data_IF_656071688645
#
_entry.id   IF_656071688645
#
_cell.length_a   1.000
_cell.length_b   1.000
_cell.length_c   1.000
_cell.angle_alpha   90.00
_cell.angle_beta   90.00
_cell.angle_gamma   90.00
#
_symmetry.space_group_name_H-M   'P 1'
#
loop_
_entity.id
_entity.type
_entity.pdbx_description
1 polymer ?
#
# COMPACT_ATOMS: atom_id res chain seq x y z
N UNK A 1 -0.46 -13.35 -19.77
CA UNK A 1 -0.01 -11.97 -18.85
C UNK A 1 -1.66 -11.88 -18.44
N UNK A 2 -1.91 -11.44 -17.43
CA UNK A 2 -2.67 -11.29 -16.59
C UNK A 2 -4.16 -10.75 -17.28
N UNK A 3 -4.25 -9.48 -17.80
CA UNK A 3 -4.82 -8.56 -18.62
C UNK A 3 -5.65 -9.81 -19.88
N UNK A 4 -4.80 -11.13 -20.19
CA UNK A 4 -5.55 -11.96 -21.20
C UNK A 4 -6.40 -13.00 -20.42
N UNK A 5 -6.11 -13.24 -19.28
CA UNK A 5 -7.05 -13.84 -18.03
C UNK A 5 -8.17 -13.53 -17.79
N UNK A 6 -8.65 -12.36 -18.03
CA UNK A 6 -9.82 -11.85 -17.45
C UNK A 6 -11.25 -12.17 -18.51
N UNK A 7 -12.17 -12.21 -18.30
CA UNK A 7 -13.11 -12.33 -19.33
C UNK A 7 -13.19 -11.41 -20.10
N UNK A 8 -13.91 -11.84 -21.09
CA UNK A 8 -13.93 -10.20 -22.85
C UNK A 8 -14.39 -9.27 -22.17
N UNK A 9 -15.58 -9.36 -21.42
CA UNK A 9 -16.61 -8.67 -20.87
C UNK A 9 -15.93 -7.57 -19.96
N UNK A 10 -14.82 -7.92 -19.08
CA UNK A 10 -13.91 -6.93 -18.02
C UNK A 10 -12.71 -6.96 -18.71
N UNK A 11 -12.57 -7.02 -19.91
CA UNK A 11 -11.48 -6.49 -20.72
C UNK A 11 -12.16 -5.50 -21.65
N UNK A 12 -13.44 -6.00 -22.55
CA UNK A 12 -13.70 -4.86 -23.21
C UNK A 12 -14.60 -3.72 -22.53
N UNK A 13 -14.31 -3.66 -20.97
CA UNK A 13 -15.03 -2.82 -19.57
C UNK A 13 -13.94 -1.58 -19.53
N UNK A 14 -12.48 -2.46 -19.21
CA UNK A 14 -11.19 -1.56 -18.56
C UNK A 14 -10.98 -0.76 -20.07
N UNK A 15 -10.43 -1.28 -21.01
CA UNK A 15 -10.50 -0.54 -22.39
C UNK A 15 -11.01 0.41 -22.71
N UNK A 16 -12.75 0.64 -22.58
CA UNK A 16 -13.84 1.19 -22.65
C UNK A 16 -13.41 2.58 -21.87
N UNK A 17 -13.48 2.24 -20.41
CA UNK A 17 -13.31 3.16 -19.20
C UNK A 17 -12.20 3.63 -19.45
N UNK A 18 -11.44 3.61 -19.71
CA UNK A 18 -9.37 4.16 -20.26
C UNK A 18 -10.05 4.82 -21.49
N UNK A 19 -10.71 4.91 -22.29
CA UNK A 19 -10.80 5.26 -23.62
C UNK A 19 -11.65 6.53 -23.04
N UNK A 20 -12.68 6.67 -22.27
CA UNK A 20 -13.65 7.60 -21.72
C UNK A 20 -13.21 8.41 -21.02
N UNK A 21 -12.37 7.58 -20.03
CA UNK A 21 -11.36 9.39 -18.99
C UNK A 21 -10.24 9.50 -20.15
N UNK A 22 -9.26 9.19 -20.88
CA UNK A 22 -8.45 9.68 -22.11
C UNK A 22 -9.30 10.37 -22.77
N UNK A 23 -10.38 9.56 -23.50
CA UNK A 23 -11.18 11.33 -24.56
C UNK A 23 -11.32 12.72 -23.71
N UNK A 24 -11.54 12.64 -22.25
CA UNK A 24 -11.13 13.59 -21.69
C UNK A 24 -10.13 14.87 -21.60
N UNK A 25 -9.15 14.44 -22.44
CA UNK A 25 -7.73 15.06 -22.72
C UNK A 25 -7.77 16.38 -22.53
N UNK A 26 -8.38 16.84 -23.32
CA UNK A 26 -8.73 18.43 -23.59
C UNK A 26 -9.46 19.53 -21.99
N UNK A 27 -9.71 18.81 -21.17
CA UNK A 27 -9.86 19.10 -20.05
C UNK A 27 -8.65 19.70 -18.97
N UNK A 28 -7.65 18.99 -19.22
CA UNK A 28 -6.17 18.86 -18.52
C UNK A 28 -5.32 19.79 -19.65
N UNK A 29 -5.55 19.34 -21.00
CA UNK A 29 -3.95 19.32 -21.74
C UNK A 29 -4.95 19.74 -22.77
N UNK A 30 -3.73 20.22 -23.56
CA UNK A 30 -3.86 20.19 -25.55
C UNK A 30 -2.72 19.32 -26.29
N UNK A 31 -2.70 18.13 -25.40
CA UNK A 31 -1.61 17.36 -25.92
C UNK A 31 -2.48 16.67 -26.87
N UNK A 32 -2.00 16.34 -28.35
CA UNK A 32 -2.35 15.08 -28.89
C UNK A 32 -2.52 13.55 -28.37
N UNK A 33 -1.60 13.33 -27.27
CA UNK A 33 -1.05 12.40 -26.41
C UNK A 33 -2.28 12.07 -25.23
N UNK A 34 -3.12 11.31 -25.04
CA UNK A 34 -3.79 11.74 -24.27
C UNK A 34 -3.48 11.36 -22.48
N UNK A 35 -3.93 12.12 -21.96
CA UNK A 35 -3.50 12.58 -20.53
C UNK A 35 -4.79 11.39 -19.39
N UNK A 36 -3.94 10.31 -19.11
CA UNK A 36 -4.48 9.55 -17.77
C UNK A 36 -3.64 9.83 -16.38
N UNK A 37 -4.54 10.31 -15.78
CA UNK A 37 -4.12 10.67 -14.09
C UNK A 37 -4.06 9.73 -13.68
N UNK A 38 -2.85 9.14 -12.51
CA UNK A 38 -2.43 7.83 -11.89
C UNK A 38 -3.58 7.07 -10.63
N UNK A 39 -4.42 7.91 -10.74
CA UNK A 39 -5.27 7.66 -10.11
C UNK A 39 -6.63 7.28 -10.36
N UNK A 40 -7.09 7.54 -11.38
CA UNK A 40 -7.98 7.60 -12.40
C UNK A 40 -7.37 5.70 -13.14
N UNK A 41 -6.62 5.92 -13.32
CA UNK A 41 -5.66 4.27 -13.99
C UNK A 41 -6.38 3.03 -12.60
N UNK A 42 -5.77 3.61 -11.31
CA UNK A 42 -5.88 2.65 -10.52
C UNK A 42 -7.15 2.21 -10.22
N UNK A 43 -8.43 3.22 -10.39
CA UNK A 43 -9.61 3.29 -9.63
C UNK A 43 -10.33 2.70 -11.04
N UNK A 44 -10.28 2.81 -12.21
CA UNK A 44 -10.69 1.90 -13.58
C UNK A 44 -10.06 0.74 -13.66
N UNK A 45 -8.96 0.27 -12.97
CA UNK A 45 -8.31 -1.10 -13.14
C UNK A 45 -9.23 -2.27 -12.07
N UNK A 46 -9.51 -1.10 -10.54
CA UNK A 46 -9.62 -2.14 -9.85
C UNK A 46 -11.64 -1.99 -10.20
N UNK A 47 -11.57 -1.13 -10.52
CA UNK A 47 -13.38 -0.99 -10.73
C UNK A 47 -14.35 -1.97 -12.06
N UNK A 48 -13.14 -2.02 -13.49
CA UNK A 48 -13.29 -2.97 -13.85
C UNK A 48 -13.45 -4.31 -14.26
N UNK A 49 -12.24 -4.55 -13.22
CA UNK A 49 -10.99 -5.68 -13.02
C UNK A 49 -11.92 -6.20 -11.99
N UNK A 50 -12.80 -6.05 -10.96
CA UNK A 50 -13.40 -6.87 -9.94
C UNK A 50 -11.60 -6.60 -8.96
N UNK A 51 -10.79 -5.82 -9.07
CA UNK A 51 -9.46 -5.94 -8.14
C UNK A 51 -9.46 -4.94 -6.80
N UNK A 52 -9.28 -5.46 -5.70
CA UNK A 52 -9.16 -4.70 -4.37
C UNK A 52 -7.95 -3.90 -4.42
N UNK A 53 -8.26 -2.29 -4.31
CA UNK A 53 -8.10 -1.01 -4.23
C UNK A 53 -6.87 -1.09 -3.05
N UNK A 54 -5.19 -1.08 -3.01
CA UNK A 54 -4.71 -0.91 -2.00
C UNK A 54 -3.97 0.77 -1.96
N UNK A 55 -4.32 1.49 -2.83
CA UNK A 55 -4.18 2.48 -2.74
C UNK A 55 -3.97 3.53 -1.98
N UNK A 56 -4.74 3.40 -0.67
CA UNK A 56 -4.65 3.97 0.47
C UNK A 56 -4.12 3.15 2.00
N UNK A 57 -3.73 2.37 1.18
CA UNK A 57 -2.53 1.90 2.25
C UNK A 57 -1.20 1.56 2.07
N UNK A 58 -0.02 2.02 2.79
CA UNK A 58 1.14 2.09 2.75
C UNK A 58 1.89 0.45 2.50
N UNK A 59 1.56 0.44 0.83
CA UNK A 59 1.92 -1.45 0.27
C UNK A 59 3.06 -1.23 -0.97
N UNK A 60 3.55 -2.25 -1.13
CA UNK A 60 4.14 -2.36 -2.45
C UNK A 60 3.57 -2.65 -3.60
N UNK A 61 2.12 -2.53 -3.65
CA UNK A 61 1.10 -2.93 -4.63
C UNK A 61 0.10 -1.89 -4.40
N UNK A 62 -0.38 -1.40 -5.35
CA UNK A 62 -1.64 -0.65 -5.71
C UNK A 62 -2.46 -1.34 -5.70
N UNK A 63 -3.15 -2.40 -6.10
CA UNK A 63 -4.02 -3.46 -5.95
C UNK A 63 -3.72 -4.85 -6.04
N UNK A 64 -4.90 -5.51 -5.35
CA UNK A 64 -4.57 -7.15 -5.94
C UNK A 64 -5.93 -8.18 -5.69
N UNK A 65 -5.26 -8.57 -6.61
CA UNK A 65 -6.90 -9.50 -7.13
C UNK A 65 -6.27 -11.38 -6.85
N UNK A 66 -7.07 -11.69 -6.22
CA UNK A 66 -6.81 -13.21 -5.50
C UNK A 66 -5.61 -13.26 -5.55
N UNK A 67 -4.92 -14.04 -5.89
CA UNK A 67 -3.28 -14.51 -5.52
C UNK A 67 -2.27 -13.54 -6.10
N UNK A 68 -2.40 -12.72 -6.74
CA UNK A 68 -1.59 -11.35 -7.35
C UNK A 68 -1.73 -10.39 -6.89
N UNK A 69 -0.79 -9.90 -6.66
CA UNK A 69 -0.10 -8.43 -6.04
C UNK A 69 0.24 -7.88 -7.20
N UNK A 70 -0.36 -6.45 -8.21
CA UNK A 70 -0.55 -5.65 -8.88
C UNK A 70 0.17 -3.93 -8.71
N UNK A 71 1.48 -4.09 -9.53
CA UNK A 71 1.84 -2.31 -9.16
C UNK A 71 1.30 -1.76 -10.51
N UNK A 72 0.53 -1.10 -10.25
CA UNK A 72 0.10 0.06 -11.36
C UNK A 72 1.11 1.44 -11.87
N UNK A 73 1.12 1.16 -13.43
CA UNK A 73 2.20 2.28 -13.54
C UNK A 73 1.14 2.87 -14.87
N UNK A 74 1.32 4.69 -14.81
CA UNK A 74 0.88 4.94 -16.14
C UNK A 74 1.74 6.22 -16.45
N UNK A 75 2.26 6.12 -17.82
CA UNK A 75 3.36 7.32 -18.00
C UNK A 75 3.21 7.30 -19.92
N UNK A 76 4.23 8.87 -20.03
CA UNK A 76 4.25 8.57 -21.84
C UNK A 76 4.51 7.62 -22.29
N UNK A 77 4.93 7.24 -23.43
CA UNK A 77 6.04 5.96 -23.95
C UNK A 77 7.10 5.98 -24.23
N UNK A 78 6.72 7.26 -25.02
CA UNK A 78 8.77 7.99 -25.61
C UNK A 78 9.24 6.85 -26.29
N UNK A 79 10.17 6.62 -25.56
CA UNK A 79 11.39 5.43 -26.85
C UNK A 79 10.88 3.84 -26.51
N UNK A 80 9.71 3.80 -25.53
CA UNK A 80 9.28 2.42 -24.81
C UNK A 80 10.80 1.99 -23.98
N UNK A 81 11.10 3.05 -23.55
CA UNK A 81 12.41 2.08 -22.08
C UNK A 81 12.94 3.84 -21.45
N UNK A 82 12.16 3.37 -20.46
CA UNK A 82 11.65 4.50 -19.42
C UNK A 82 12.32 3.91 -17.90
N UNK A 83 12.51 5.17 -17.16
CA UNK A 83 12.68 5.00 -15.38
C UNK A 83 11.45 5.54 -14.93
N UNK A 84 10.69 4.70 -14.32
CA UNK A 84 9.35 4.90 -13.27
C UNK A 84 9.79 4.41 -12.20
N UNK A 85 9.12 5.53 -10.95
CA UNK A 85 9.82 5.16 -9.98
C UNK A 85 8.42 4.05 -9.01
N UNK A 86 9.56 3.12 -8.26
CA UNK A 86 9.31 1.98 -8.09
C UNK A 86 9.40 1.56 -6.19
N UNK A 87 9.96 2.51 -5.35
CA UNK A 87 10.08 2.70 -4.10
C UNK A 87 10.97 4.15 -3.66
N UNK A 88 10.58 4.15 -2.70
CA UNK A 88 11.23 5.44 -2.26
C UNK A 88 11.48 5.57 -0.16
N UNK A 89 12.59 5.89 -0.07
CA UNK A 89 13.26 5.39 0.97
C UNK A 89 13.30 6.91 2.10
N UNK A 90 12.20 8.30 1.78
CA UNK A 90 12.55 9.16 2.52
C UNK A 90 12.45 8.69 4.70
N UNK A 91 12.16 8.33 4.83
CA UNK A 91 12.42 7.84 6.38
C UNK A 91 13.24 6.66 6.87
N UNK A 92 14.17 6.45 5.62
CA UNK A 92 15.18 5.33 5.70
C UNK A 92 16.73 6.12 5.30
N UNK A 93 16.72 7.55 5.23
CA UNK A 93 17.60 8.14 4.33
C UNK A 93 18.91 7.89 5.31
N UNK A 94 19.00 7.58 6.80
CA UNK A 94 19.94 7.73 7.50
C UNK A 94 20.64 6.81 7.41
N UNK A 95 19.99 5.40 6.71
CA UNK A 95 20.48 3.79 6.93
C UNK A 95 21.43 4.03 5.24
N UNK A 96 21.46 4.93 4.66
CA UNK A 96 22.42 5.24 2.88
C UNK A 96 23.77 6.30 3.35
N UNK A 97 23.53 6.91 4.69
CA UNK A 97 24.47 8.10 4.80
C UNK A 97 25.81 7.75 4.98
N UNK A 98 26.18 6.73 5.62
CA UNK A 98 27.24 6.37 5.70
C UNK A 98 27.72 5.24 4.84
N UNK A 99 27.32 4.72 3.47
CA UNK A 99 27.21 3.70 2.76
C UNK A 99 28.21 4.22 1.04
N UNK A 100 28.87 3.50 1.05
CA UNK A 100 29.16 3.84 -0.52
C UNK A 100 28.45 3.43 -1.35
N UNK A 101 28.60 3.58 -3.02
CA UNK A 101 27.48 3.42 -3.79
C UNK A 101 26.72 2.00 -3.74
N UNK A 102 27.86 0.66 -3.57
CA UNK A 102 28.06 -0.49 -3.78
C UNK A 102 27.23 -0.95 -2.41
N UNK A 103 27.51 -0.48 -0.94
CA UNK A 103 26.92 -0.92 0.15
C UNK A 103 25.05 -0.20 -0.46
N UNK A 104 25.38 0.99 -0.67
CA UNK A 104 24.26 1.97 -0.78
C UNK A 104 22.80 0.72 -2.27
N UNK A 105 23.58 0.72 -3.05
CA UNK A 105 22.58 -0.47 -3.61
C UNK A 105 22.65 -1.57 -2.75
N UNK A 106 23.34 -2.75 -2.36
CA UNK A 106 23.14 -4.08 -1.60
C UNK A 106 22.03 -3.64 -0.66
N UNK A 107 21.52 -2.20 0.25
CA UNK A 107 20.88 -1.80 1.25
C UNK A 107 19.43 -1.43 0.57
N UNK A 108 19.46 -1.12 -0.45
CA UNK A 108 18.29 -0.28 -1.82
C UNK A 108 17.40 -1.74 -2.05
N UNK A 109 18.51 -2.73 -2.64
CA UNK A 109 17.71 -3.78 -2.67
C UNK A 109 17.04 -4.78 -1.60
N UNK A 110 17.75 -5.22 -0.90
CA UNK A 110 17.76 -5.27 1.00
C UNK A 110 15.80 -5.13 1.17
N UNK A 111 16.03 -3.67 1.64
CA UNK A 111 14.66 -2.72 1.97
C UNK A 111 13.76 -3.31 0.64
N UNK A 112 13.80 -3.08 -0.50
CA UNK A 112 13.05 -2.54 -1.52
C UNK A 112 12.10 -4.81 -1.52
N UNK A 113 13.25 -5.49 -1.53
CA UNK A 113 13.05 -6.77 -1.30
C UNK A 113 12.19 -7.12 0.01
N UNK A 114 12.34 -6.33 0.85
CA UNK A 114 11.88 -7.12 2.06
C UNK A 114 10.15 -5.99 2.62
N UNK A 115 10.35 -4.80 1.56
CA UNK A 115 8.87 -3.84 1.82
C UNK A 115 7.82 -4.83 0.71
N UNK A 116 8.32 -5.81 -0.37
CA UNK A 116 7.63 -6.48 -1.09
C UNK A 116 7.23 -7.80 -0.53
N UNK A 117 8.16 -8.30 0.13
CA UNK A 117 7.64 -9.90 0.69
C UNK A 117 6.59 -9.53 2.07
N UNK A 118 7.02 -8.55 2.88
CA UNK A 118 6.04 -8.36 3.97
C UNK A 118 4.27 -7.90 2.97
N UNK A 119 4.36 -7.54 2.14
CA UNK A 119 3.40 -6.87 1.37
C UNK A 119 2.57 -8.26 0.66
N UNK A 120 3.64 -9.32 0.25
CA UNK A 120 2.66 -10.28 -0.33
C UNK A 120 2.23 -11.32 0.88
N UNK A 121 2.99 -11.65 2.31
CA UNK A 121 2.34 -12.22 3.24
C UNK A 121 1.16 -11.38 3.86
N UNK A 122 1.41 -9.90 4.24
CA UNK A 122 -0.34 -9.17 4.26
C UNK A 122 -0.99 -9.98 3.30
N UNK A 123 -1.31 -9.66 1.74
CA UNK A 123 -2.51 -10.16 1.02
C UNK A 123 -2.58 -11.62 0.71
N UNK A 124 -1.74 -12.49 1.04
CA UNK A 124 -1.34 -14.02 0.60
C UNK A 124 -1.51 -14.06 -0.87
N UNK A 125 -0.56 -12.97 -1.41
CA UNK A 125 -0.21 -12.59 -2.76
C UNK A 125 0.75 -13.90 -3.23
N UNK A 126 1.06 -14.75 -4.19
CA UNK A 126 2.32 -16.13 -4.51
C UNK A 126 3.00 -15.02 -5.66
N UNK A 127 2.02 -14.67 -6.86
CA UNK A 127 2.28 -14.00 -8.00
C UNK A 127 2.91 -12.47 -7.79
N UNK A 128 3.23 -11.78 -8.29
CA UNK A 128 3.71 -10.24 -8.49
C UNK A 128 3.68 -9.47 -10.00
N UNK A 129 3.12 -8.38 -10.02
CA UNK A 129 2.95 -7.86 -11.79
C UNK A 129 3.14 -6.66 -11.27
N UNK A 130 3.66 -5.70 -12.61
CA UNK A 130 3.50 -4.69 -13.22
C UNK A 130 2.80 -4.62 -14.30
N UNK A 131 1.71 -4.04 -14.32
CA UNK A 131 0.60 -3.30 -15.54
C UNK A 131 0.64 -1.68 -15.01
N UNK A 132 0.83 -1.77 -16.82
CA UNK A 132 1.36 -0.51 -17.14
C UNK A 132 0.13 0.00 -18.37
N UNK A 133 -0.02 1.55 -18.08
CA UNK A 133 -0.49 1.72 -18.91
C UNK A 133 0.38 3.02 -19.69
N UNK A 134 1.00 2.63 -21.11
CA UNK A 134 1.71 3.69 -22.08
C UNK A 134 1.11 4.78 -22.69
N UNK A 135 1.24 5.65 -23.25
CA UNK A 135 0.43 6.75 -23.72
C UNK A 135 1.36 7.30 -24.82
N UNK A 136 0.82 7.34 -26.03
CA UNK A 136 1.47 7.65 -27.69
C UNK A 136 0.06 8.59 -27.69
N UNK A 137 0.65 9.52 -29.02
CA UNK A 137 -0.10 9.96 -29.71
C UNK A 137 -2.00 9.25 -30.36
N UNK A 138 -2.57 9.66 -29.92
CA UNK A 138 -4.07 9.17 -29.58
C UNK A 138 -4.39 7.47 -29.04
N UNK A 139 -2.94 7.23 -28.80
CA UNK A 139 -3.13 5.56 -28.18
C UNK A 139 -2.43 5.17 -27.16
N UNK A 140 -3.26 4.06 -26.23
CA UNK A 140 -2.88 3.91 -24.86
C UNK A 140 -2.62 2.60 -25.39
N UNK A 141 -1.78 1.79 -24.71
CA UNK A 141 -1.15 0.93 -24.73
C UNK A 141 -1.16 -0.15 -23.57
N UNK A 142 -1.38 -1.32 -23.25
CA UNK A 142 -0.60 -2.15 -21.71
C UNK A 142 0.05 -2.81 -21.96
N UNK A 143 0.66 -2.61 -20.87
CA UNK A 143 2.18 -3.39 -21.18
C UNK A 143 2.21 -4.52 -19.44
N UNK A 144 2.22 -6.15 -19.74
CA UNK A 144 2.26 -6.58 -18.44
C UNK A 144 3.86 -7.58 -18.33
N UNK A 145 4.49 -7.45 -17.09
CA UNK A 145 6.03 -7.78 -16.72
C UNK A 145 5.88 -8.36 -15.48
N UNK A 146 6.38 -9.18 -15.08
CA UNK A 146 6.57 -9.88 -13.58
C UNK A 146 7.11 -8.85 -12.61
N UNK A 147 6.60 -8.90 -11.38
CA UNK A 147 7.49 -7.93 -10.88
C UNK A 147 8.36 -9.16 -9.97
N UNK A 148 9.61 -8.86 -10.06
CA UNK A 148 10.72 -10.26 -9.97
C UNK A 148 11.20 -9.10 -8.34
N UNK A 149 11.76 -9.61 -7.43
CA UNK A 149 12.54 -9.07 -6.65
C UNK A 149 14.04 -8.51 -7.08
N UNK A 150 14.40 -7.89 -6.42
CA UNK A 150 15.95 -7.90 -6.80
C UNK A 150 16.95 -8.75 -6.64
N UNK A 151 17.42 -9.28 -7.71
CA UNK A 151 18.60 -10.48 -7.75
C UNK A 151 19.88 -10.02 -7.10
N UNK A 152 20.12 -10.51 -5.89
CA UNK A 152 21.53 -10.35 -5.18
C UNK A 152 22.56 -10.86 -6.01
N UNK A 153 22.35 -11.79 -6.51
CA UNK A 153 23.22 -13.14 -7.23
C UNK A 153 24.15 -12.27 -8.24
N UNK A 154 22.93 -11.63 -8.80
CA UNK A 154 23.54 -10.69 -10.46
C UNK A 154 23.61 -9.21 -10.17
N UNK A 155 23.54 -9.18 -9.37
CA UNK A 155 23.23 -7.35 -8.99
C UNK A 155 25.03 -7.06 -8.67
N UNK A 156 24.91 -5.52 -10.12
CA UNK A 156 26.32 -5.28 -10.23
C UNK A 156 26.22 -3.54 -10.29
N UNK A 157 26.49 -3.00 -9.44
CA UNK A 157 27.04 -1.62 -9.52
C UNK A 157 27.48 -1.25 -10.91
N UNK A 158 26.92 -0.07 -11.79
CA UNK A 158 27.16 0.84 -13.28
C UNK A 158 27.88 1.71 -12.60
N UNK A 159 29.13 1.54 -12.04
CA UNK A 159 30.51 2.58 -11.83
C UNK A 159 30.36 3.91 -13.23
N UNK A 160 30.59 3.51 -14.13
CA UNK A 160 30.80 4.37 -15.43
C UNK A 160 29.16 5.51 -15.65
N UNK A 161 27.68 4.95 -15.26
CA UNK A 161 27.15 5.72 -14.99
C UNK A 161 26.60 6.24 -13.64
N UNK A 162 26.85 5.85 -12.77
CA UNK A 162 26.98 6.12 -10.92
C UNK A 162 27.31 7.58 -11.29
N UNK A 163 26.67 8.78 -10.76
CA UNK A 163 27.22 9.95 -10.27
C UNK A 163 27.53 9.92 -8.86
N UNK A 164 27.26 11.89 -8.42
CA UNK A 164 27.29 12.13 -6.96
C UNK A 164 25.55 12.20 -6.74
N UNK A 165 24.40 12.24 -7.82
CA UNK A 165 23.36 12.41 -7.95
C UNK A 165 22.50 10.91 -8.04
N UNK A 166 23.25 10.26 -8.56
CA UNK A 166 21.74 9.24 -9.17
C UNK A 166 23.68 7.37 -9.29
N UNK A 167 22.57 6.10 -8.63
CA UNK A 167 23.63 5.38 -8.35
C UNK A 167 22.71 4.91 -9.17
N UNK A 168 23.54 4.23 -10.28
CA UNK A 168 22.69 3.21 -11.74
C UNK A 168 23.52 1.81 -11.28
N UNK A 169 22.47 0.76 -11.34
CA UNK A 169 22.70 -0.47 -11.45
C UNK A 169 21.65 -1.65 -11.82
N UNK A 170 21.98 -2.80 -12.21
CA UNK A 170 21.24 -3.68 -12.46
C UNK A 170 21.41 -5.08 -11.93
N UNK A 171 20.39 -5.94 -12.05
CA UNK A 171 20.62 -7.66 -11.99
C UNK A 171 19.91 -8.12 -13.53
N UNK A 172 20.06 -9.12 -13.32
CA UNK A 172 19.70 -10.25 -14.41
C UNK A 172 18.42 -9.81 -14.87
N UNK A 173 16.95 -9.12 -13.95
CA UNK A 173 16.14 -8.88 -14.47
C UNK A 173 15.53 -7.70 -14.88
N UNK A 174 16.32 -6.45 -14.44
CA UNK A 174 16.12 -5.02 -14.96
C UNK A 174 17.18 -3.84 -14.77
N UNK A 175 17.25 -3.02 -15.30
CA UNK A 175 18.07 -1.90 -14.85
C UNK A 175 17.65 -1.21 -13.51
N UNK A 176 18.73 -0.50 -13.02
CA UNK A 176 17.83 0.62 -11.71
C UNK A 176 18.53 1.76 -11.71
N UNK A 177 17.80 3.10 -11.33
CA UNK A 177 18.81 4.07 -10.93
C UNK A 177 18.19 4.33 -9.54
N UNK A 178 19.09 4.50 -8.28
CA UNK A 178 18.25 5.53 -7.08
C UNK A 178 18.81 6.67 -7.32
N UNK A 179 17.74 7.25 -6.87
CA UNK A 179 17.88 9.46 -7.04
C UNK A 179 18.28 9.86 -5.67
N UNK A 180 19.70 9.71 -5.73
CA UNK A 180 19.96 10.12 -3.78
C UNK A 180 18.97 11.17 -3.25
N UNK A 181 19.39 12.18 -3.86
CA UNK A 181 18.84 13.75 -2.91
C UNK A 181 16.68 13.33 -2.69
N UNK A 182 16.33 12.08 -3.91
CA UNK A 182 15.07 12.23 -2.93
C UNK A 182 14.89 10.66 -2.97
N UNK A 183 16.13 9.83 -2.35
CA UNK A 183 15.61 8.83 -1.55
C UNK A 183 14.97 7.53 -2.53
N UNK A 184 14.80 7.86 -3.44
CA UNK A 184 13.68 7.32 -4.76
C UNK A 184 14.37 6.19 -5.63
N UNK A 185 13.88 4.58 -5.77
CA UNK A 185 14.52 3.94 -6.81
C UNK A 185 13.05 3.57 -7.52
N UNK A 186 13.59 4.10 -8.84
CA UNK A 186 13.45 4.12 -9.99
C UNK A 186 13.87 2.26 -10.75
N UNK A 187 12.68 1.93 -11.95
CA UNK A 187 13.43 0.53 -12.52
C UNK A 187 12.89 1.01 -13.59
N UNK A 188 14.09 0.86 -14.67
CA UNK A 188 13.86 1.01 -16.00
C UNK A 188 12.25 -0.16 -16.75
N UNK A 189 11.62 0.41 -17.32
CA UNK A 189 10.20 -0.38 -18.16
C UNK A 189 10.89 -0.42 -19.55
N UNK A 190 10.43 -1.81 -20.18
CA UNK A 190 10.82 -1.71 -21.53
C UNK A 190 9.91 -2.44 -21.91
N UNK A 191 8.57 -1.36 -22.75
CA UNK A 191 7.17 -1.34 -23.33
C UNK A 191 7.94 -1.40 -24.62
N UNK A 192 8.21 -2.66 -25.53
CA UNK A 192 8.27 -3.10 -26.65
C UNK A 192 7.55 -3.79 -27.36
N UNK A 193 6.20 -4.56 -26.50
CA UNK A 193 5.76 -5.28 -26.73
C UNK A 193 4.04 -5.25 -26.10
N UNK A 194 3.42 -4.68 -26.20
CA UNK A 194 2.31 -4.34 -25.75
C UNK A 194 0.99 -5.82 -25.70
N UNK A 195 0.76 -6.02 -24.68
CA UNK A 195 -0.26 -6.81 -24.61
C UNK A 195 -1.54 -6.62 -25.24
N UNK A 196 -2.08 -5.03 -25.01
CA UNK A 196 -3.19 -5.03 -26.43
C UNK A 196 -2.83 -3.33 -26.50
N UNK A 197 -3.01 -2.85 -27.62
CA UNK A 197 -3.27 -1.69 -28.19
C UNK A 197 -4.30 -0.69 -28.70
N UNK A 198 -4.86 0.33 -28.67
CA UNK A 198 -6.15 1.20 -28.80
C UNK A 198 -6.27 2.28 -29.00
N UNK A 199 -6.70 2.62 -29.51
CA UNK A 199 -7.30 4.32 -30.03
C UNK A 199 -8.14 4.91 -29.00
N UNK A 200 -7.80 6.21 -28.54
CA UNK A 200 -8.36 7.31 -27.66
C UNK A 200 -8.55 8.38 -28.34
N UNK A 201 -9.93 8.67 -29.00
CA UNK A 201 -10.22 9.40 -29.50
C UNK A 201 -10.62 11.22 -28.49
N UNK A 202 -9.84 12.07 -28.62
CA UNK A 202 -9.78 12.75 -27.75
C UNK A 202 -10.93 14.06 -27.70
N UNK A 203 -11.46 14.41 -27.32
CA UNK A 203 -13.15 15.16 -27.69
C UNK A 203 -12.28 16.63 -28.13
N UNK A 204 -12.70 17.47 -29.01
CA UNK A 204 -12.37 18.88 -29.30
C UNK A 204 -12.81 19.55 -28.05
N UNK A 205 -14.39 19.25 -27.59
CA UNK A 205 -14.86 19.99 -26.62
C UNK A 205 -15.48 19.12 -25.38
N UNK A 206 -14.47 18.54 -24.40
CA UNK A 206 -15.09 17.89 -23.60
C UNK A 206 -15.92 18.49 -22.63
N UNK A 207 -15.99 19.90 -22.65
CA UNK A 207 -17.00 20.44 -21.27
C UNK A 207 -18.63 20.89 -21.86
N UNK A 208 -18.63 20.69 -23.40
CA UNK A 208 -19.90 20.37 -24.38
C UNK A 208 -20.59 18.87 -23.55
N UNK A 209 -19.91 17.96 -23.86
CA UNK A 209 -19.96 16.79 -23.25
C UNK A 209 -20.57 16.88 -22.38
N UNK A 210 -19.87 17.20 -21.19
CA UNK A 210 -20.01 17.06 -19.74
C UNK A 210 -21.59 18.06 -19.62
N UNK A 211 -21.89 18.70 -20.38
CA UNK A 211 -23.05 19.59 -20.33
C UNK A 211 -24.07 18.82 -20.96
N UNK A 212 -23.71 17.82 -21.88
CA UNK A 212 -25.15 17.42 -22.65
C UNK A 212 -25.90 16.52 -21.58
N UNK A 213 -27.25 16.67 -22.56
CA UNK A 213 -28.46 15.82 -21.93
C UNK A 213 -28.10 14.11 -21.29
N UNK A 214 -27.49 13.92 -22.20
CA UNK A 214 -27.00 12.39 -22.23
C UNK A 214 -25.97 12.17 -20.71
N UNK A 215 -24.72 13.04 -20.12
CA UNK A 215 -24.55 13.43 -19.17
C UNK A 215 -25.34 13.59 -18.09
N UNK A 216 -26.29 14.50 -18.32
CA UNK A 216 -27.72 14.68 -17.16
C UNK A 216 -28.54 13.51 -16.99
N UNK A 217 -28.23 12.71 -17.63
CA UNK A 217 -28.72 11.02 -17.21
C UNK A 217 -28.32 10.20 -16.01
N UNK A 218 -26.63 10.90 -15.64
CA UNK A 218 -25.99 10.25 -14.60
C UNK A 218 -26.06 11.11 -13.25
N UNK A 219 -26.10 12.59 -13.55
CA UNK A 219 -26.45 13.32 -11.93
C UNK A 219 -27.72 12.74 -11.35
N UNK A 220 -28.57 12.49 -12.12
CA UNK A 220 -30.07 12.10 -11.23
C UNK A 220 -30.07 11.13 -10.99
N UNK A 221 -29.40 10.06 -11.02
CA UNK A 221 -29.02 8.81 -10.16
C UNK A 221 -28.05 8.72 -9.31
N UNK A 222 -27.62 8.47 -8.36
CA UNK A 222 -26.78 8.35 -6.70
C UNK A 222 -26.49 9.12 -6.31
N UNK A 223 -27.66 9.80 -5.43
CA UNK A 223 -27.01 10.05 -4.01
C UNK A 223 -26.87 8.18 -3.94
N UNK A 224 -26.01 7.90 -4.08
CA UNK A 224 -25.33 6.73 -2.89
C UNK A 224 -24.48 7.89 -2.58
N UNK A 225 -24.65 7.91 -1.06
CA UNK A 225 -23.76 8.55 -0.03
C UNK A 225 -22.28 7.84 -0.17
N UNK A 226 -21.25 8.48 -0.91
CA UNK A 226 -19.88 7.90 -0.53
C UNK A 226 -19.37 7.50 0.45
N UNK A 227 -19.56 6.11 0.85
CA UNK A 227 -18.91 5.68 2.39
C UNK A 227 -17.85 5.98 2.95
N UNK A 228 -17.87 7.18 3.41
CA UNK A 228 -16.88 7.89 4.25
C UNK A 228 -16.70 7.24 5.14
N UNK A 229 -16.16 6.00 5.26
CA UNK A 229 -15.97 5.39 6.13
C UNK A 229 -15.23 6.33 7.48
N UNK A 230 -15.24 5.72 8.45
CA UNK A 230 -14.22 6.75 9.51
C UNK A 230 -12.89 6.07 9.70
N UNK A 231 -11.76 6.67 9.59
CA UNK A 231 -10.09 5.72 9.46
C UNK A 231 -9.44 6.71 10.91
N UNK A 232 -8.95 5.69 11.39
CA UNK A 232 -7.83 6.04 12.29
C UNK A 232 -6.40 5.21 12.07
N UNK A 233 -5.20 5.63 12.73
CA UNK A 233 -3.88 5.62 12.78
C UNK A 233 -3.53 5.32 14.31
N UNK A 234 -3.06 3.63 14.29
CA UNK A 234 -2.83 3.55 15.37
C UNK A 234 -1.40 2.96 15.68
N UNK A 235 -0.65 3.24 16.38
CA UNK A 235 1.19 2.91 16.44
C UNK A 235 1.44 1.03 17.14
N UNK A 236 2.27 1.09 16.15
CA UNK A 236 2.90 -0.76 16.51
C UNK A 236 3.89 -0.36 17.70
N UNK A 237 3.99 1.15 18.19
CA UNK A 237 5.13 0.93 19.11
C UNK A 237 4.20 1.64 20.42
N UNK A 238 5.01 2.12 21.25
CA UNK A 238 4.61 3.39 22.21
C UNK A 238 4.85 4.44 21.90
N UNK A 239 3.96 5.55 21.35
CA UNK A 239 3.79 6.79 21.40
C UNK A 239 4.39 7.80 22.38
N UNK A 240 4.29 7.52 23.30
CA UNK A 240 5.11 7.70 24.61
C UNK A 240 6.66 7.78 24.39
N UNK A 241 7.68 6.99 23.82
CA UNK A 241 8.74 6.28 24.24
C UNK A 241 9.01 6.53 22.64
N UNK A 242 8.51 6.23 22.12
CA UNK A 242 9.11 6.29 20.48
C UNK A 242 9.80 4.95 19.77
N UNK A 243 9.75 3.40 20.74
CA UNK A 243 10.16 2.18 20.80
C UNK A 243 8.99 1.29 20.96
N UNK A 244 9.18 0.26 20.80
CA UNK A 244 8.34 -0.84 20.64
C UNK A 244 9.17 -1.67 21.79
N UNK A 245 7.98 -1.51 23.01
CA UNK A 245 8.39 -1.51 24.81
C UNK A 245 9.00 -3.10 24.79
N UNK A 246 9.96 -3.74 25.81
CA UNK A 246 10.47 -4.91 25.66
C UNK A 246 9.04 -6.06 26.47
N UNK A 247 7.87 -5.61 27.21
CA UNK A 247 6.83 -6.24 28.10
C UNK A 247 5.78 -5.76 27.95
N UNK A 248 5.56 -4.89 26.65
CA UNK A 248 3.60 -4.44 26.62
C UNK A 248 3.86 -4.40 25.14
N UNK A 249 2.76 -4.21 24.59
CA UNK A 249 2.34 -3.84 23.19
C UNK A 249 2.45 -5.32 22.42
N UNK A 250 3.27 -5.35 21.10
CA UNK A 250 3.78 -6.24 20.79
C UNK A 250 4.43 -7.32 21.27
N UNK A 251 4.88 -7.27 22.37
CA UNK A 251 6.35 -8.05 23.38
C UNK A 251 5.34 -8.30 24.71
N UNK A 252 3.50 -7.85 24.73
CA UNK A 252 2.79 -8.40 25.85
C UNK A 252 3.35 -9.85 26.39
N UNK A 253 3.73 -11.05 25.54
CA UNK A 253 3.63 -12.05 25.56
C UNK A 253 5.17 -12.60 26.54
N UNK A 254 6.03 -11.55 26.39
CA UNK A 254 7.57 -11.55 26.87
C UNK A 254 7.20 -11.08 28.38
N UNK A 255 5.82 -10.39 28.71
CA UNK A 255 5.59 -9.59 30.09
C UNK A 255 5.90 -11.18 31.43
N UNK A 256 6.06 -10.85 32.63
CA UNK A 256 5.64 -12.34 33.36
C UNK A 256 4.52 -11.56 33.92
N UNK A 257 3.97 -13.09 33.47
CA UNK A 257 2.01 -13.14 33.67
C UNK A 257 2.32 -13.27 35.16
N UNK A 258 1.33 -12.78 36.10
CA UNK A 258 1.18 -12.71 37.89
C UNK A 258 0.13 -14.12 37.62
N UNK A 259 -0.69 -14.26 36.97
CA UNK A 259 -1.63 -15.68 36.48
C UNK A 259 -1.54 -17.14 35.73
N UNK A 260 -1.07 -16.54 34.81
CA UNK A 260 -0.52 -17.74 33.97
C UNK A 260 0.52 -17.26 32.98
N UNK A 261 1.33 -18.99 32.33
CA UNK A 261 2.32 -18.10 31.51
C UNK A 261 1.40 -17.68 30.37
N UNK A 262 2.14 -16.36 29.41
CA UNK A 262 1.74 -15.33 28.51
C UNK A 262 1.85 -16.69 26.99
N UNK A 263 1.13 -16.51 26.61
CA UNK A 263 1.43 -17.69 25.29
C UNK A 263 2.31 -16.35 23.93
N UNK A 264 2.92 -17.44 23.26
CA UNK A 264 4.24 -16.28 22.44
C UNK A 264 3.09 -16.15 21.70
N UNK A 265 2.46 -15.55 21.10
CA UNK A 265 1.46 -14.66 20.04
C UNK A 265 0.07 -13.63 20.48
N UNK A 266 0.67 -13.85 22.08
CA UNK A 266 -0.19 -12.81 22.39
C UNK A 266 0.25 -11.33 23.30
N UNK A 267 -0.55 -10.36 22.04
CA UNK A 267 -0.36 -8.95 22.30
C UNK A 267 -1.42 -7.81 22.59
N UNK A 268 -1.50 -7.12 22.71
CA UNK A 268 -2.12 -5.85 21.50
C UNK A 268 -1.43 -5.10 21.33
N UNK A 269 -2.48 -4.24 20.53
CA UNK A 269 -2.24 -2.50 19.96
C UNK A 269 -2.38 -1.75 20.40
N UNK A 270 -1.46 -1.10 20.84
CA UNK A 270 -1.69 0.51 21.90
C UNK A 270 -2.55 0.93 21.32
N UNK A 271 -3.27 1.73 21.68
CA UNK A 271 -4.56 2.59 21.86
C UNK A 271 -4.02 4.06 22.34
N UNK A 272 -3.24 5.05 22.30
CA UNK A 272 -3.48 6.38 22.89
C UNK A 272 -4.64 6.95 23.20
N UNK A 273 -4.40 7.82 24.52
CA UNK A 273 -5.82 7.68 25.09
C UNK A 273 -6.35 9.20 24.29
N UNK A 274 -5.77 9.63 23.40
CA UNK A 274 -6.50 10.93 22.73
C UNK A 274 -7.11 10.65 21.58
N UNK A 275 -6.99 9.50 20.90
CA UNK A 275 -7.63 9.04 20.11
C UNK A 275 -9.18 8.57 20.86
N UNK A 276 -9.62 7.84 21.58
CA UNK A 276 -10.68 7.39 22.81
C UNK A 276 -11.32 9.12 22.89
N UNK A 277 -10.82 10.06 22.96
CA UNK A 277 -11.12 11.54 23.14
C UNK A 277 -11.78 12.20 22.34
N UNK A 278 -10.82 11.99 20.76
CA UNK A 278 -11.23 12.51 19.59
C UNK A 278 -12.18 12.13 18.71
N UNK A 279 -11.94 10.90 18.92
CA UNK A 279 -13.30 10.01 17.75
C UNK A 279 -13.48 8.95 19.09
N UNK A 280 -14.43 10.14 19.87
CA UNK A 280 -15.29 8.77 20.59
C UNK A 280 -16.54 8.07 19.87
N UNK A 281 -16.57 7.03 20.13
CA UNK A 281 -17.41 5.99 19.62
C UNK A 281 -17.23 5.65 18.28
N UNK A 282 -15.73 5.67 17.95
CA UNK A 282 -15.38 4.87 16.65
C UNK A 282 -15.02 3.75 17.12
N UNK A 283 -14.77 2.98 18.32
CA UNK A 283 -14.31 1.69 18.77
C UNK A 283 -16.11 1.08 19.56
N UNK A 284 -16.96 0.27 20.14
CA UNK A 284 -17.71 -0.23 20.55
C UNK A 284 -16.82 -0.66 22.29
N UNK A 285 -16.31 0.81 22.83
CA UNK A 285 -15.55 1.31 24.18
C UNK A 285 -16.41 2.31 24.59
N UNK A 286 -16.92 2.23 25.53
CA UNK A 286 -18.01 3.61 27.01
C UNK A 286 -15.99 3.82 27.36
N UNK A 287 -15.70 4.83 27.37
CA UNK A 287 -14.36 5.04 28.18
C UNK A 287 -15.12 6.18 29.82
N UNK A 288 -16.85 6.08 29.69
CA UNK A 288 -16.69 6.73 30.94
C UNK A 288 -17.90 5.12 31.91
N UNK A 289 -18.21 4.66 31.28
CA UNK A 289 -18.32 3.06 31.47
C UNK A 289 -17.00 1.65 32.06
N UNK A 290 -16.71 2.17 31.23
CA UNK A 290 -15.47 1.26 30.39
C UNK A 290 -15.74 -0.31 30.00
N UNK A 291 -17.08 -0.15 29.53
CA UNK A 291 -18.02 -1.42 28.84
C UNK A 291 -17.74 -1.81 27.36
N UNK A 292 -17.04 -2.63 27.04
CA UNK A 292 -16.09 -3.07 25.95
C UNK A 292 -16.82 -3.59 25.15
N UNK A 293 -17.60 -3.67 24.23
CA UNK A 293 -18.53 -5.01 23.27
C UNK A 293 -16.87 -5.69 22.33
N UNK A 294 -17.12 -6.79 22.17
CA UNK A 294 -16.36 -7.42 20.81
C UNK A 294 -16.93 -7.37 19.10
N UNK A 295 -16.15 -6.75 18.50
CA UNK A 295 -16.42 -6.90 17.30
C UNK A 295 -15.16 -7.36 16.38
N UNK A 296 -15.63 -7.84 15.18
CA UNK A 296 -15.17 -8.39 13.92
C UNK A 296 -14.25 -7.35 13.68
N UNK A 297 -12.71 -7.74 13.42
CA UNK A 297 -12.01 -7.14 12.63
C UNK A 297 -11.37 -8.09 11.32
N UNK A 298 -11.61 -7.72 9.92
CA UNK A 298 -11.11 -7.92 8.56
C UNK A 298 -9.63 -7.36 8.76
N UNK A 299 -9.16 -8.82 8.46
CA UNK A 299 -7.64 -8.78 7.82
C UNK A 299 -7.31 -8.57 6.57
N UNK A 300 -5.84 -8.35 5.65
CA UNK A 300 -5.71 -7.69 4.42
C UNK A 300 -5.84 -9.02 3.63
N UNK A 301 -5.86 -9.98 4.03
CA UNK A 301 -6.08 -11.37 2.81
C UNK A 301 -7.38 -11.86 3.07
N UNK A 302 -8.38 -10.90 3.91
CA UNK A 302 -9.95 -11.27 4.10
C UNK A 302 -10.33 -11.86 4.86
N UNK A 303 -9.43 -12.43 6.11
CA UNK A 303 -9.84 -13.39 7.17
C UNK A 303 -10.26 -12.51 8.32
N UNK A 304 -11.35 -13.02 8.72
CA UNK A 304 -12.18 -12.51 9.80
C UNK A 304 -12.07 -12.81 11.47
N UNK A 305 -11.60 -12.09 12.23
CA UNK A 305 -11.47 -12.36 13.36
C UNK A 305 -11.83 -11.54 14.69
N UNK A 306 -12.48 -12.46 15.53
CA UNK A 306 -12.51 -11.88 16.97
C UNK A 306 -11.87 -10.65 17.40
N UNK A 307 -12.15 -9.31 17.72
CA UNK A 307 -11.30 -8.35 18.32
C UNK A 307 -12.17 -7.70 19.79
N UNK A 308 -11.57 -7.02 20.20
CA UNK A 308 -12.25 -6.57 21.81
C UNK A 308 -11.15 -4.92 22.14
N UNK A 309 -11.60 -4.25 22.29
CA UNK A 309 -10.86 -3.64 23.13
C UNK A 309 -10.32 -4.05 24.66
N UNK A 310 -9.28 -3.85 24.98
CA UNK A 310 -8.82 -4.35 26.56
C UNK A 310 -7.93 -3.68 27.13
N UNK A 311 -7.64 -3.81 28.71
CA UNK A 311 -6.68 -3.12 29.30
C UNK A 311 -7.38 -2.08 29.98
N UNK A 312 -6.97 -1.69 31.34
CA UNK A 312 -7.62 -0.49 31.69
C UNK A 312 -7.62 1.18 30.92
N UNK A 313 -8.67 2.00 30.91
CA UNK A 313 -8.84 2.86 30.40
C UNK A 313 -9.17 2.91 28.45
N UNK A 314 -8.50 1.23 28.15
CA UNK A 314 -8.96 0.86 27.00
C UNK A 314 -8.06 1.05 25.60
N UNK A 315 -6.94 1.07 26.31
CA UNK A 315 -5.35 1.16 26.10
C UNK A 315 -5.01 0.56 25.11
N UNK A 316 -5.47 -0.86 24.63
CA UNK A 316 -5.35 -1.79 24.05
C UNK A 316 -6.38 -2.55 22.85
N UNK A 317 -5.92 -2.83 21.95
CA UNK A 317 -6.86 -3.54 20.73
C UNK A 317 -6.30 -4.93 20.91
N UNK A 318 -6.92 -5.96 21.33
CA UNK A 318 -6.18 -7.08 21.05
C UNK A 318 -7.17 -8.04 19.98
N UNK A 319 -7.04 -9.65 19.59
CA UNK A 319 -7.82 -10.37 19.01
C UNK A 319 -8.11 -11.07 20.02
N UNK A 320 -9.66 -12.32 20.17
CA UNK A 320 -9.91 -12.87 20.93
C UNK A 320 -10.11 -14.23 20.19
N UNK A 321 -9.76 -15.28 20.49
CA UNK A 321 -8.53 -15.52 21.50
C UNK A 321 -7.51 -14.81 20.65
N UNK A 322 -6.67 -14.18 21.99
CA UNK A 322 -5.62 -13.20 21.92
C UNK A 322 -4.18 -13.68 21.37
N UNK A 323 -4.36 -14.43 20.57
CA UNK A 323 -3.58 -14.63 19.66
C UNK A 323 -3.48 -14.80 18.18
N UNK A 324 -4.46 -14.42 17.69
CA UNK A 324 -4.27 -14.44 16.04
C UNK A 324 -4.29 -13.20 15.53
N UNK A 325 -4.31 -12.50 16.32
CA UNK A 325 -3.61 -10.75 16.00
C UNK A 325 -2.22 -11.33 15.99
N UNK A 326 -1.38 -11.41 16.97
CA UNK A 326 -0.25 -11.58 17.27
C UNK A 326 0.27 -12.82 16.34
N UNK A 327 -0.36 -13.60 15.96
CA UNK A 327 0.22 -14.68 15.01
C UNK A 327 0.09 -14.12 13.50
N UNK A 328 -0.34 -12.69 13.21
CA UNK A 328 -0.41 -12.60 12.40
C UNK A 328 0.58 -11.27 12.00
N UNK A 329 0.34 -10.44 12.95
CA UNK A 329 1.65 -9.57 13.08
C UNK A 329 3.37 -10.11 13.28
N UNK A 330 3.44 -11.04 14.44
CA UNK A 330 4.73 -11.54 14.75
C UNK A 330 5.11 -12.27 13.55
N UNK A 331 4.50 -13.57 13.13
CA UNK A 331 4.97 -14.82 12.42
C UNK A 331 4.40 -14.57 10.95
N UNK A 332 3.43 -14.19 10.79
CA UNK A 332 3.24 -13.74 9.33
C UNK A 332 3.90 -12.59 8.66
N UNK A 333 3.49 -11.54 9.33
CA UNK A 333 4.34 -9.78 8.89
C UNK A 333 6.20 -9.83 8.78
N UNK A 334 6.40 -9.95 9.83
CA UNK A 334 7.92 -9.77 10.71
C UNK A 334 8.79 -11.35 10.70
N UNK A 335 8.14 -11.92 10.52
CA UNK A 335 8.78 -13.37 10.26
C UNK A 335 9.72 -13.71 11.69
N UNK A 336 9.31 -13.73 12.43
CA UNK A 336 9.82 -13.41 13.61
C UNK A 336 10.08 -14.84 14.41
N UNK A 337 11.06 -15.43 15.04
CA UNK A 337 10.93 -16.44 16.03
C UNK A 337 9.92 -16.54 17.19
N UNK A 338 9.60 -17.52 17.51
CA UNK A 338 9.07 -17.41 19.24
C UNK A 338 10.06 -17.31 19.76
N UNK A 339 9.60 -16.32 20.58
CA UNK A 339 10.57 -15.94 22.26
C UNK A 339 11.90 -14.55 21.50
N UNK A 340 11.66 -14.36 20.18
CA UNK A 340 12.37 -12.69 19.88
C UNK A 340 11.52 -11.85 20.43
N UNK A 341 12.41 -10.72 20.79
CA UNK A 341 11.69 -9.65 21.26
C UNK A 341 11.57 -8.70 20.18
N UNK A 342 10.65 -7.75 19.73
CA UNK A 342 9.75 -7.26 18.81
C UNK A 342 10.80 -5.65 18.74
N UNK A 343 11.91 -5.13 18.34
CA UNK A 343 12.32 -3.84 18.50
C UNK A 343 11.40 -2.97 17.31
N UNK A 344 11.58 -1.65 17.65
CA UNK A 344 11.35 -0.63 16.56
C UNK A 344 12.25 -0.94 15.48
N UNK A 345 13.46 -1.49 15.38
CA UNK A 345 14.08 -1.66 13.67
C UNK A 345 13.17 -2.73 13.06
N UNK A 346 12.71 -4.29 14.19
CA UNK A 346 11.81 -4.82 13.11
C UNK A 346 10.49 -4.49 12.11
N UNK A 347 9.94 -3.33 12.75
CA UNK A 347 8.70 -2.29 12.11
C UNK A 347 9.39 -2.46 10.66
N UNK A 348 10.40 -1.49 11.14
CA UNK A 348 11.48 -0.38 10.69
C UNK A 348 11.76 -1.50 9.30
N UNK A 349 12.28 -2.42 9.59
CA UNK A 349 12.70 -3.45 8.48
C UNK A 349 11.62 -3.37 7.07
N UNK A 350 10.36 -3.75 8.02
CA UNK A 350 9.58 -4.10 6.69
C UNK A 350 8.62 -2.60 6.56
N UNK A 351 9.18 -1.75 6.85
CA UNK A 351 8.98 -0.38 6.24
C UNK A 351 7.36 0.02 6.95
N UNK A 352 7.26 -0.39 8.18
CA UNK A 352 5.62 -0.25 8.62
C UNK A 352 5.92 0.29 10.05
N UNK A 353 5.43 1.19 10.85
CA UNK A 353 4.88 1.49 12.09
C UNK A 353 3.87 1.81 12.79
N UNK A 354 2.83 1.42 12.23
CA UNK A 354 1.52 1.95 12.58
C UNK A 354 0.82 1.12 11.58
N UNK A 355 -0.77 0.96 11.88
CA UNK A 355 -2.48 0.24 11.38
C UNK A 355 -3.04 1.34 10.99
N UNK A 356 -3.53 1.13 9.83
CA UNK A 356 -5.11 1.75 9.64
C UNK A 356 -6.29 1.01 9.66
N UNK A 357 -7.08 1.66 10.90
CA UNK A 357 -8.09 0.92 11.05
C UNK A 357 -9.11 1.98 10.70
N UNK A 358 -10.45 1.00 9.67
CA UNK A 358 -11.54 1.33 9.00
C UNK A 358 -12.48 1.01 9.47
N UNK A 359 -13.72 1.67 9.78
CA UNK A 359 -15.18 1.23 10.45
C UNK A 359 -15.75 1.21 9.71
N UNK A 360 -16.55 0.16 8.94
CA UNK A 360 -17.54 -0.02 8.20
C UNK A 360 -18.73 0.41 8.95
N UNK A 361 -18.67 -0.31 10.56
CA UNK A 361 -19.91 0.07 11.32
C UNK A 361 -19.63 -0.40 12.69
N UNK A 362 -20.45 0.12 13.32
CA UNK A 362 -20.05 0.18 14.77
C UNK A 362 -19.28 -1.47 15.43
N UNK A 363 -19.32 -2.61 14.81
CA UNK A 363 -18.97 -3.97 15.53
C UNK A 363 -18.19 -4.60 13.91
N UNK A 364 -17.89 -4.15 13.24
CA UNK A 364 -17.20 -4.66 11.80
C UNK A 364 -16.34 -3.59 11.14
N UNK A 365 -14.93 -3.85 11.59
CA UNK A 365 -13.95 -2.94 11.09
C UNK A 365 -12.91 -3.58 10.34
N UNK A 366 -11.46 -3.14 9.86
CA UNK A 366 -10.86 -3.61 8.48
C UNK A 366 -9.48 -2.70 8.97
N UNK A 367 -8.40 -3.54 9.15
CA UNK A 367 -7.17 -3.29 9.77
C UNK A 367 -6.17 -3.63 8.33
N UNK A 368 -5.33 -2.92 8.35
CA UNK A 368 -4.62 -2.79 7.11
C UNK A 368 -3.16 -1.99 7.70
N UNK A 369 -2.18 -2.30 7.45
CA UNK A 369 -0.70 -1.96 7.63
C UNK A 369 -0.87 -0.34 7.11
N UNK A 370 0.29 0.62 7.77
CA UNK A 370 0.49 1.96 7.55
C UNK A 370 1.90 1.76 7.19
N UNK A 371 2.18 3.66 6.25
CA UNK A 371 3.56 3.63 5.91
C UNK A 371 4.25 3.50 7.42
N UNK A 372 5.29 3.42 7.36
CA UNK A 372 6.42 4.66 8.60
C UNK A 372 5.72 5.90 8.65
N UNK A 373 5.56 6.44 9.89
CA UNK A 373 5.36 7.70 10.10
C UNK A 373 3.93 8.29 9.76
N UNK A 374 2.87 7.04 9.57
CA UNK A 374 1.73 8.10 8.90
C UNK A 374 0.66 8.26 10.28
N UNK A 375 1.07 7.12 11.77
CA UNK A 375 0.52 7.61 12.98
C UNK A 375 1.27 8.89 13.09
N UNK A 376 2.49 9.47 13.07
CA UNK A 376 3.12 10.70 13.28
C UNK A 376 2.23 11.94 12.43
N UNK A 377 1.94 11.63 11.26
CA UNK A 377 1.11 12.73 10.64
C UNK A 377 -0.10 12.77 10.95
N UNK A 378 -0.78 11.62 11.43
CA UNK A 378 -1.99 11.85 11.34
C UNK A 378 -1.90 11.85 13.06
N UNK A 379 -1.41 11.64 14.27
CA UNK A 379 -1.70 12.60 15.53
C UNK A 379 -1.25 14.11 15.25
N UNK A 380 -0.24 14.66 14.47
CA UNK A 380 -0.16 16.12 14.15
C UNK A 380 -1.28 16.73 13.29
N UNK A 381 -2.00 16.50 12.92
CA UNK A 381 -3.34 16.37 12.29
C UNK A 381 -4.45 16.69 13.00
N UNK A 382 -4.93 15.59 13.95
CA UNK A 382 -6.08 15.30 14.98
C UNK A 382 -5.63 15.83 16.59
N UNK A 383 -4.06 15.50 16.76
CA UNK A 383 -4.23 15.49 18.29
C UNK A 383 -4.03 16.91 18.97
N UNK A 384 -5.57 18.09 19.44
CA UNK A 384 -5.07 18.92 19.73
C UNK A 384 -4.92 18.74 20.82
#
# INVERSE_FOLDING_TARGET
MFFDRQTEEQQKHYIKLLQVVGSLSNLFSENKTPYLYYRAAENIFCKALGANNLARGDVSFDAFKGNVGIGLKTFMHGSGKKYEKIAEFNKDIDKFRHLDDKGTMEKIAELRNNRIAATERAHGTDGMIYHLVTRKDGIFELHEEEMHYIDFDTLKLDRKKTTDKNIFFKDEHANYKFYIAKSTLYKQFICDNPVTSFDVDILDDPFQFLLSDESKKYYMVHETEEEKYEQIFLPLYSARSGKVEEKSGLNQWNAKGDKRPRKPNEIYIPIPAWIHKQFEGFFPYDRHTGNKDPFILILPDGKEIDASICQGGGKGLMSNPNKELGFWILRTILQLPEGQVVTYDDLDRVGIDSILITKYNDHRFKINFASKGSYADFEEEFKN
#
